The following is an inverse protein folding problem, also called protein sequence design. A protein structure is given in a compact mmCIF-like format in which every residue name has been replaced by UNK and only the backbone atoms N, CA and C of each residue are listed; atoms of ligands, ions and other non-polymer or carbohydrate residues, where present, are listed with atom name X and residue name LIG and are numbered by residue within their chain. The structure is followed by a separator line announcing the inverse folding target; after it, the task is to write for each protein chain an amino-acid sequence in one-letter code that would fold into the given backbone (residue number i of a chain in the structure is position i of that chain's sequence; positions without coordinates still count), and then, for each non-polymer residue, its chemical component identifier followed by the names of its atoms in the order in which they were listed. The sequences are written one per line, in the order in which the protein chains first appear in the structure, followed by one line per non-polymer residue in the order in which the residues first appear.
data_IF_264832885151
#
_entry.id   IF_264832885151
#
_cell.length_a   1.000
_cell.length_b   1.000
_cell.length_c   1.000
_cell.angle_alpha   90.00
_cell.angle_beta   90.00
_cell.angle_gamma   90.00
#
_symmetry.space_group_name_H-M   'P 1'
#
loop_
_entity.id
_entity.type
_entity.pdbx_description
1 polymer ?
#
# COMPACT_ATOMS: atom_id res chain seq x y z
N UNK A 1 -40.75 7.35 13.29
CA UNK A 1 -39.62 7.29 13.99
C UNK A 1 -38.77 5.96 13.38
N UNK A 2 -39.22 4.99 13.44
CA UNK A 2 -38.74 3.77 12.64
C UNK A 2 -37.73 3.91 11.38
N UNK A 3 -38.16 4.55 10.80
CA UNK A 3 -37.70 5.03 9.33
C UNK A 3 -36.69 6.16 8.86
N UNK A 4 -36.81 6.79 10.06
CA UNK A 4 -35.40 7.68 10.54
C UNK A 4 -34.32 7.67 11.27
N UNK A 5 -33.99 6.28 11.79
CA UNK A 5 -33.38 5.14 12.53
C UNK A 5 -32.38 4.32 11.72
N UNK A 6 -33.52 3.81 10.82
CA UNK A 6 -32.71 2.99 8.98
C UNK A 6 -32.21 3.89 8.42
N UNK A 7 -32.92 4.99 8.32
CA UNK A 7 -31.77 5.85 7.17
C UNK A 7 -30.44 6.14 7.82
N UNK A 8 -30.22 6.30 9.03
CA UNK A 8 -29.14 6.80 10.25
C UNK A 8 -28.24 5.73 9.63
N UNK A 9 -28.36 4.39 10.17
CA UNK A 9 -27.32 3.79 9.71
C UNK A 9 -27.17 3.17 8.63
N UNK A 10 -27.56 3.40 7.84
CA UNK A 10 -27.48 3.49 5.64
C UNK A 10 -26.51 3.86 5.85
N UNK A 11 -26.21 5.52 6.34
CA UNK A 11 -24.81 6.37 6.20
C UNK A 11 -23.33 6.48 6.79
N UNK A 12 -23.90 5.42 8.08
CA UNK A 12 -22.50 5.34 8.80
C UNK A 12 -21.71 4.04 8.12
N UNK A 13 -22.63 3.17 7.67
CA UNK A 13 -21.80 2.01 6.76
C UNK A 13 -20.79 2.52 6.09
N UNK A 14 -21.55 3.50 5.02
CA UNK A 14 -20.37 3.86 3.90
C UNK A 14 -19.29 4.59 3.67
N UNK A 15 -19.27 5.11 4.90
CA UNK A 15 -18.09 6.02 5.45
C UNK A 15 -16.95 5.36 5.96
N UNK A 16 -17.10 3.60 6.14
CA UNK A 16 -15.81 3.15 6.74
C UNK A 16 -15.10 2.13 5.65
N UNK A 17 -15.57 2.20 4.26
CA UNK A 17 -14.79 1.43 3.28
C UNK A 17 -13.72 2.37 2.82
N UNK A 18 -12.99 2.85 3.11
CA UNK A 18 -11.85 3.24 2.79
C UNK A 18 -11.29 2.09 1.47
N UNK A 19 -11.22 2.55 0.50
CA UNK A 19 -10.96 2.35 -1.49
C UNK A 19 -9.85 2.59 -1.25
N UNK A 20 -8.67 1.78 -1.45
CA UNK A 20 -7.47 2.17 -1.25
C UNK A 20 -7.15 2.05 -3.21
N UNK A 21 -6.68 3.05 -3.78
CA UNK A 21 -6.89 3.39 -5.00
C UNK A 21 -5.24 3.28 -5.29
N UNK A 22 -4.58 2.25 -5.90
CA UNK A 22 -2.79 2.98 -6.54
C UNK A 22 -2.57 3.63 -6.63
N UNK A 23 -1.49 4.05 -6.53
CA UNK A 23 -1.12 5.49 -7.38
C UNK A 23 -1.06 4.85 -8.77
N UNK A 24 -1.79 5.42 -9.83
CA UNK A 24 -0.98 5.29 -11.15
C UNK A 24 0.21 6.01 -11.82
N UNK A 25 0.67 6.85 -10.65
CA UNK A 25 2.23 6.79 -11.73
C UNK A 25 3.57 5.90 -11.31
N UNK A 26 2.93 4.91 -10.04
CA UNK A 26 3.81 3.96 -9.73
C UNK A 26 3.70 2.63 -10.75
N UNK A 27 2.21 2.74 -11.72
CA UNK A 27 2.32 1.18 -12.07
C UNK A 27 3.06 0.69 -13.42
N UNK A 28 4.25 1.15 -13.83
CA UNK A 28 5.47 0.70 -14.15
C UNK A 28 6.56 0.29 -13.60
N UNK A 29 6.56 1.03 -12.14
CA UNK A 29 7.88 0.58 -10.90
C UNK A 29 7.11 -0.78 -10.64
N UNK A 30 5.78 -0.96 -10.45
CA UNK A 30 4.84 -2.01 -10.04
C UNK A 30 5.39 -3.65 -11.18
N UNK A 31 5.29 -2.76 -12.39
CA UNK A 31 5.30 -3.99 -13.25
C UNK A 31 6.59 -4.28 -13.76
N UNK A 32 7.84 -3.81 -13.30
CA UNK A 32 9.23 -4.12 -13.31
C UNK A 32 9.51 -4.66 -11.95
N UNK A 33 9.11 -4.33 -11.00
CA UNK A 33 9.25 -5.39 -9.76
C UNK A 33 8.55 -6.01 -9.55
N UNK A 34 7.50 -6.71 -10.49
CA UNK A 34 7.13 -7.80 -9.83
C UNK A 34 7.91 -8.95 -11.34
N UNK A 35 8.08 -8.19 -12.43
CA UNK A 35 8.96 -8.44 -13.05
C UNK A 35 10.19 -9.45 -13.03
N UNK A 36 11.30 -8.51 -12.44
CA UNK A 36 11.97 -8.90 -11.48
C UNK A 36 12.44 -10.11 -10.71
N UNK A 37 11.12 -9.66 -9.40
CA UNK A 37 10.84 -10.64 -8.69
C UNK A 37 10.02 -12.13 -9.00
N UNK A 38 9.95 -12.49 -10.34
CA UNK A 38 8.77 -13.19 -10.74
C UNK A 38 7.33 -13.46 -9.89
N UNK A 39 6.76 -12.29 -9.71
CA UNK A 39 5.86 -12.03 -8.88
C UNK A 39 4.43 -12.37 -9.75
N UNK A 40 3.65 -13.50 -9.77
CA UNK A 40 2.40 -13.56 -9.91
C UNK A 40 1.39 -13.67 -8.94
N UNK A 41 0.05 -13.15 -9.61
CA UNK A 41 -1.04 -12.95 -8.31
C UNK A 41 -2.28 -13.23 -8.58
N UNK A 42 -3.33 -13.66 -8.49
CA UNK A 42 -4.63 -13.23 -8.87
C UNK A 42 -5.08 -11.85 -8.65
N UNK A 43 -6.21 -11.53 -9.43
CA UNK A 43 -6.83 -10.38 -9.23
C UNK A 43 -6.69 -9.48 -8.00
N UNK A 44 -7.40 -10.23 -7.28
CA UNK A 44 -7.93 -10.14 -5.80
C UNK A 44 -6.76 -9.78 -5.05
N UNK A 45 -5.42 -11.16 -5.50
CA UNK A 45 -4.44 -10.29 -4.44
C UNK A 45 -3.76 -9.41 -5.07
N UNK A 46 -3.56 -9.54 -5.98
CA UNK A 46 -3.03 -8.03 -6.66
C UNK A 46 -3.29 -6.49 -6.67
N UNK A 47 -4.79 -6.54 -6.02
CA UNK A 47 -5.19 -5.25 -4.95
C UNK A 47 -4.66 -5.19 -3.80
N UNK A 48 -4.39 -6.03 -3.12
CA UNK A 48 -3.89 -5.98 -1.82
C UNK A 48 -2.54 -6.19 -1.67
N UNK A 49 -1.82 -7.08 -2.46
CA UNK A 49 -0.41 -7.05 -2.76
C UNK A 49 0.25 -5.41 -3.27
N UNK A 50 -0.22 -4.75 -4.09
CA UNK A 50 0.16 -3.52 -4.80
C UNK A 50 -0.07 -2.41 -3.29
N UNK A 51 -1.39 -2.44 -2.48
CA UNK A 51 -1.54 -1.69 -1.48
C UNK A 51 0.16 -1.89 -0.56
N UNK A 52 0.11 -2.90 -0.17
CA UNK A 52 1.44 -3.05 1.11
C UNK A 52 2.85 -2.96 -0.02
N UNK A 53 2.99 -2.90 -1.01
CA UNK A 53 4.05 -2.59 -1.94
C UNK A 53 3.83 -1.10 -1.69
N UNK A 54 3.09 -0.02 -1.96
CA UNK A 54 2.83 1.49 -2.00
C UNK A 54 3.18 1.59 -0.47
N UNK A 55 3.02 1.00 0.69
CA UNK A 55 2.80 1.75 1.87
C UNK A 55 4.38 1.36 2.31
N UNK A 56 5.11 0.14 1.83
CA UNK A 56 6.51 -0.24 1.82
C UNK A 56 7.48 0.72 0.82
N UNK A 57 7.12 0.71 -0.17
CA UNK A 57 7.95 1.81 -0.80
C UNK A 57 7.78 3.61 -0.05
N UNK A 58 6.55 4.25 0.55
CA UNK A 58 6.84 5.28 0.86
C UNK A 58 7.13 5.11 2.46
N UNK A 59 7.25 4.23 3.00
CA UNK A 59 8.46 3.58 4.04
C UNK A 59 9.80 3.90 4.00
N UNK A 60 10.02 3.22 2.54
CA UNK A 60 11.51 3.08 2.20
C UNK A 60 12.08 4.63 1.64
N UNK A 61 11.77 5.15 0.80
CA UNK A 61 11.38 6.85 1.09
C UNK A 61 12.01 7.81 2.38
N UNK A 62 10.78 7.35 3.02
CA UNK A 62 10.47 8.03 4.42
C UNK A 62 12.21 7.88 5.10
N UNK A 63 12.18 6.51 5.08
CA UNK A 63 13.92 6.41 5.82
C UNK A 63 15.13 6.33 5.67
N UNK A 64 14.91 6.64 3.84
CA UNK A 64 16.16 7.65 3.15
C UNK A 64 16.27 8.78 3.04
N UNK A 65 14.86 9.62 3.37
CA UNK A 65 14.92 10.81 3.41
C UNK A 65 15.99 11.56 4.95
N UNK A 66 15.42 10.60 6.40
CA UNK A 66 16.18 10.26 6.76
C UNK A 66 17.47 10.11 7.42
N UNK A 67 18.11 9.18 6.73
CA UNK A 67 19.44 8.78 6.51
C UNK A 67 19.92 9.54 5.64
N UNK A 68 19.54 10.97 5.01
CA UNK A 68 20.13 11.92 4.61
C UNK A 68 20.25 12.87 5.26
N UNK A 69 19.49 13.04 6.61
CA UNK A 69 19.40 13.78 7.66
C UNK A 69 20.55 13.69 8.70
N UNK A 70 20.95 12.50 8.64
CA UNK A 70 21.59 11.63 9.10
C UNK A 70 20.94 10.97 10.91
N UNK A 71 19.67 10.68 10.50
CA UNK A 71 18.96 9.91 11.41
C UNK A 71 19.40 8.48 11.39
N UNK A 72 19.59 7.73 10.00
CA UNK A 72 20.05 6.19 9.82
C UNK A 72 21.08 5.95 9.58
N UNK A 73 22.14 5.18 10.18
CA UNK A 73 23.37 4.54 9.08
C UNK A 73 23.33 4.00 7.92
N UNK A 74 21.95 3.50 7.77
CA UNK A 74 21.71 2.92 6.44
C UNK A 74 20.72 3.31 5.53
N UNK A 75 20.71 2.41 3.72
CA UNK A 75 19.62 3.07 3.24
C UNK A 75 18.80 2.14 3.03
N UNK A 76 17.82 2.21 2.40
CA UNK A 76 16.70 0.98 2.53
C UNK A 76 16.42 0.98 0.52
N UNK A 77 16.35 -0.57 0.33
CA UNK A 77 15.48 -0.58 -1.08
C UNK A 77 14.41 -1.53 -1.66
N UNK A 78 13.60 -1.54 -2.76
CA UNK A 78 12.75 -2.47 -3.35
C UNK A 78 13.35 -3.66 -3.19
N UNK A 79 12.96 -4.93 -2.79
CA UNK A 79 13.17 -5.80 -2.49
C UNK A 79 11.97 -6.93 -3.00
N UNK A 80 12.43 -8.58 -2.82
CA UNK A 80 11.43 -9.40 -3.17
C UNK A 80 10.36 -9.71 -2.06
N UNK A 81 10.65 -9.07 -0.85
CA UNK A 81 9.73 -9.06 0.42
C UNK A 81 8.84 -7.80 0.24
N UNK A 82 9.35 -6.44 -0.38
CA UNK A 82 8.32 -5.55 -0.59
C UNK A 82 6.87 -5.48 -0.81
N UNK A 83 5.97 -6.52 -0.46
CA UNK A 83 4.60 -6.75 -1.06
C UNK A 83 4.16 -7.41 0.40
N UNK A 84 5.25 -7.61 1.64
CA UNK A 84 4.64 -8.33 2.41
C UNK A 84 4.27 -7.63 4.03
N UNK A 85 3.48 -7.88 4.69
CA UNK A 85 2.94 -6.59 5.95
C UNK A 85 3.81 -6.66 6.81
N UNK A 86 4.75 -7.74 7.03
CA UNK A 86 5.73 -7.99 8.33
C UNK A 86 7.27 -7.91 7.32
N UNK A 87 7.27 -7.08 6.95
CA UNK A 87 8.80 -6.93 7.05
C UNK A 87 9.11 -5.46 7.67
N UNK A 88 10.95 -5.55 8.37
CA UNK A 88 11.37 -4.13 9.28
C UNK A 88 10.97 -4.46 10.60
#
# INVERSE_FOLDING_TARGET
MKTLLVLTCMVVVAACTSVHTSNPSLDNTWKEWKSRHEKQYSKEQEIYRRMVWEDNLSRIEKHNREYEEGKHSFTMGLNQFTDMVRFW
#
